data_IF_919858484408
#
_entry.id   IF_919858484408
#
_cell.length_a   1.000
_cell.length_b   1.000
_cell.length_c   1.000
_cell.angle_alpha   90.00
_cell.angle_beta   90.00
_cell.angle_gamma   90.00
#
_symmetry.space_group_name_H-M   'P 1'
#
loop_
_entity.id
_entity.type
_entity.pdbx_description
1 polymer ?
#
# COMPACT_ATOMS: atom_id res chain seq x y z
N UNK A 1 6.47 11.76 -58.23
CA UNK A 1 4.48 12.18 -57.89
C UNK A 1 4.17 10.23 -57.84
N UNK A 2 3.85 9.85 -56.59
CA UNK A 2 3.38 8.40 -56.52
C UNK A 2 2.35 8.49 -54.92
N UNK A 3 1.35 9.06 -55.36
CA UNK A 3 0.16 8.79 -54.74
C UNK A 3 -0.06 7.48 -54.50
N UNK A 4 -0.17 6.72 -53.34
CA UNK A 4 -0.12 5.32 -52.94
C UNK A 4 -1.82 5.55 -52.33
N UNK A 5 -2.75 5.29 -53.34
CA UNK A 5 -4.23 5.78 -52.40
C UNK A 5 -4.02 4.31 -51.69
N UNK A 6 -4.62 4.13 -50.58
CA UNK A 6 -4.11 3.21 -49.42
C UNK A 6 -5.77 2.31 -49.77
N UNK A 7 -5.65 0.93 -49.63
CA UNK A 7 -6.50 -0.54 -50.39
C UNK A 7 -7.59 0.23 -49.28
N UNK A 8 -8.68 0.12 -49.73
CA UNK A 8 -10.28 0.29 -49.25
C UNK A 8 -10.74 -0.87 -48.16
N UNK A 9 -10.19 -1.73 -48.25
CA UNK A 9 -10.27 -2.97 -47.19
C UNK A 9 -9.53 -2.85 -46.02
N UNK A 10 -8.34 -2.02 -46.04
CA UNK A 10 -8.05 -1.42 -44.32
C UNK A 10 -8.82 -0.91 -43.58
N UNK A 11 -9.61 0.37 -44.59
CA UNK A 11 -10.00 1.06 -43.80
C UNK A 11 -11.16 0.57 -42.88
N UNK A 12 -11.70 -0.17 -43.77
CA UNK A 12 -12.65 -1.07 -43.08
C UNK A 12 -12.17 -2.03 -42.15
N UNK A 13 -11.21 -2.56 -41.83
CA UNK A 13 -10.56 -3.41 -40.75
C UNK A 13 -10.27 -2.67 -39.71
N UNK A 14 -9.64 -1.30 -39.62
CA UNK A 14 -9.10 -0.42 -38.81
C UNK A 14 -10.71 0.18 -38.18
N UNK A 15 -11.46 0.81 -38.60
CA UNK A 15 -12.79 1.08 -38.20
C UNK A 15 -13.27 -0.55 -37.69
N UNK A 16 -13.62 -1.44 -38.04
CA UNK A 16 -14.36 -2.73 -36.81
C UNK A 16 -13.59 -2.92 -35.74
N UNK A 17 -11.96 -2.62 -36.03
CA UNK A 17 -11.16 -2.88 -34.64
C UNK A 17 -11.51 -1.35 -33.85
N UNK A 18 -11.95 -0.18 -34.26
CA UNK A 18 -12.10 0.99 -33.19
C UNK A 18 -13.51 0.86 -32.47
N UNK A 19 -14.54 0.42 -33.64
CA UNK A 19 -16.14 0.03 -33.02
C UNK A 19 -16.39 -1.30 -32.00
N UNK A 20 -15.41 -2.29 -32.25
CA UNK A 20 -15.14 -3.36 -31.43
C UNK A 20 -14.73 -3.12 -30.03
N UNK A 21 -13.64 -2.22 -30.20
CA UNK A 21 -12.70 -1.73 -29.12
C UNK A 21 -13.72 -0.55 -27.82
N UNK A 22 -14.07 0.26 -28.82
CA UNK A 22 -15.07 1.30 -28.65
C UNK A 22 -16.56 0.49 -27.49
N UNK A 23 -16.42 -0.64 -27.46
CA UNK A 23 -17.53 -1.68 -27.25
C UNK A 23 -18.97 -0.89 -27.56
N UNK A 24 -18.91 -0.93 -29.09
CA UNK A 24 -20.30 -0.03 -29.50
C UNK A 24 -20.84 -1.24 -30.84
N UNK A 25 -20.19 -2.20 -30.76
CA UNK A 25 -20.71 -3.11 -31.54
C UNK A 25 -20.45 -5.11 -31.54
N UNK A 26 -21.06 -5.77 -31.79
CA UNK A 26 -20.21 -7.05 -31.42
C UNK A 26 -20.12 -8.00 -32.70
N UNK A 27 -19.49 -9.00 -32.18
CA UNK A 27 -19.10 -9.73 -33.38
C UNK A 27 -20.05 -10.26 -34.67
N UNK A 28 -21.24 -10.10 -33.85
CA UNK A 28 -22.51 -10.63 -34.61
C UNK A 28 -23.18 -9.84 -35.75
N UNK A 29 -23.54 -8.24 -35.05
CA UNK A 29 -23.56 -7.25 -35.85
C UNK A 29 -22.88 -6.90 -37.10
N UNK A 30 -21.51 -7.11 -36.45
CA UNK A 30 -20.14 -6.97 -37.76
C UNK A 30 -20.45 -7.72 -38.95
N UNK A 31 -21.05 -9.09 -39.08
CA UNK A 31 -21.26 -10.15 -39.84
C UNK A 31 -22.58 -9.32 -40.72
N UNK A 32 -23.26 -9.13 -40.26
CA UNK A 32 -24.72 -8.36 -40.04
C UNK A 32 -24.38 -6.86 -41.47
N UNK A 33 -23.46 -6.04 -40.65
CA UNK A 33 -23.16 -4.84 -41.43
C UNK A 33 -21.87 -5.55 -42.88
N UNK A 34 -21.59 -6.20 -42.89
CA UNK A 34 -20.69 -6.61 -43.60
C UNK A 34 -21.53 -7.40 -45.24
N UNK A 35 -22.55 -8.14 -44.49
CA UNK A 35 -23.48 -9.10 -45.99
C UNK A 35 -24.16 -7.35 -46.35
N UNK A 36 -25.29 -6.68 -45.79
CA UNK A 36 -25.42 -5.46 -45.99
C UNK A 36 -24.75 -4.56 -46.94
N UNK A 37 -23.64 -3.77 -46.53
CA UNK A 37 -22.62 -3.44 -47.00
C UNK A 37 -22.55 -4.11 -48.28
N UNK A 38 -22.48 -5.27 -48.85
CA UNK A 38 -22.43 -6.27 -49.79
C UNK A 38 -22.98 -5.96 -51.53
N UNK A 39 -24.53 -6.30 -50.50
CA UNK A 39 -25.59 -6.52 -51.17
C UNK A 39 -26.67 -5.13 -51.29
N UNK A 40 -26.19 -3.99 -50.92
CA UNK A 40 -26.11 -2.66 -50.86
C UNK A 40 -25.37 -1.87 -51.90
N UNK A 41 -24.18 -2.45 -52.04
CA UNK A 41 -22.73 -1.35 -52.35
C UNK A 41 -22.84 -0.22 -51.75
N UNK A 42 -22.97 -0.04 -51.00
CA UNK A 42 -23.16 1.13 -50.14
C UNK A 42 -21.60 0.85 -49.06
N UNK A 43 -20.93 2.42 -49.02
CA UNK A 43 -19.71 2.28 -47.98
C UNK A 43 -20.44 1.59 -46.89
N UNK A 44 -19.34 0.99 -46.43
CA UNK A 44 -19.40 0.18 -44.65
C UNK A 44 -20.52 1.00 -43.70
N UNK A 45 -19.68 2.63 -43.62
CA UNK A 45 -19.92 3.47 -42.78
C UNK A 45 -21.15 3.80 -42.81
N UNK A 46 -22.22 3.89 -44.19
CA UNK A 46 -23.62 4.13 -44.57
C UNK A 46 -24.24 2.99 -44.18
N UNK A 47 -23.92 1.54 -44.16
CA UNK A 47 -24.12 0.60 -43.95
C UNK A 47 -25.00 -0.01 -42.50
N UNK A 48 -23.90 0.72 -41.41
CA UNK A 48 -24.07 1.04 -40.38
C UNK A 48 -24.84 1.77 -39.62
N UNK A 49 -25.19 2.84 -40.35
CA UNK A 49 -26.16 3.49 -40.39
C UNK A 49 -27.61 3.45 -40.78
N UNK A 50 -27.61 2.95 -41.68
CA UNK A 50 -29.04 2.32 -42.15
C UNK A 50 -28.94 1.02 -41.51
N UNK A 51 -28.81 0.07 -40.36
CA UNK A 51 -28.88 -0.51 -39.35
C UNK A 51 -29.63 -0.05 -38.48
N UNK A 52 -29.67 1.60 -38.22
CA UNK A 52 -29.95 1.77 -36.95
C UNK A 52 -29.52 1.43 -35.64
N UNK A 53 -28.60 0.54 -35.53
CA UNK A 53 -28.17 0.30 -34.03
C UNK A 53 -26.78 0.97 -33.49
N UNK A 54 -26.17 1.96 -34.45
CA UNK A 54 -25.63 3.00 -34.00
C UNK A 54 -26.23 4.74 -34.06
N UNK A 55 -25.64 5.25 -33.07
CA UNK A 55 -26.28 6.76 -33.35
C UNK A 55 -25.33 7.53 -33.83
N UNK A 56 -25.51 8.66 -34.70
CA UNK A 56 -24.44 9.33 -35.87
C UNK A 56 -23.62 9.86 -35.40
N UNK A 57 -23.93 10.57 -34.02
CA UNK A 57 -22.79 11.16 -33.05
C UNK A 57 -21.62 10.13 -32.58
N UNK A 58 -22.17 8.45 -32.44
CA UNK A 58 -20.65 7.99 -31.87
C UNK A 58 -20.06 7.41 -33.25
N UNK A 59 -20.56 7.07 -34.21
CA UNK A 59 -19.80 7.01 -35.72
C UNK A 59 -19.66 8.29 -36.28
N UNK A 60 -19.56 9.31 -36.63
CA UNK A 60 -18.61 10.32 -36.60
C UNK A 60 -17.57 10.36 -35.52
N UNK A 61 -17.43 10.06 -34.57
CA UNK A 61 -16.67 10.11 -33.68
C UNK A 61 -15.38 9.17 -33.63
N UNK A 62 -15.76 8.06 -34.54
CA UNK A 62 -15.31 6.44 -34.79
C UNK A 62 -14.39 7.24 -36.41
N UNK A 63 -15.17 7.82 -36.84
CA UNK A 63 -14.54 8.27 -38.41
C UNK A 63 -13.31 9.36 -38.49
N UNK A 64 -14.10 10.16 -37.59
CA UNK A 64 -12.67 11.45 -37.06
C UNK A 64 -11.64 10.79 -36.36
N UNK A 65 -11.88 9.72 -35.39
CA UNK A 65 -10.57 8.80 -34.83
C UNK A 65 -9.91 8.11 -36.03
N UNK A 66 -10.34 7.13 -36.82
CA UNK A 66 -9.89 6.48 -38.35
C UNK A 66 -9.24 7.73 -38.71
N UNK A 67 -9.68 8.72 -39.35
CA UNK A 67 -8.88 10.40 -39.98
C UNK A 67 -7.60 10.29 -39.27
N UNK A 68 -7.67 10.41 -38.02
CA UNK A 68 -6.55 11.41 -37.00
C UNK A 68 -5.88 10.11 -37.05
N UNK A 69 -6.03 8.58 -37.31
CA UNK A 69 -5.19 7.47 -37.22
C UNK A 69 -4.43 7.39 -38.20
N UNK A 70 -4.78 7.19 -39.56
CA UNK A 70 -4.80 7.23 -40.94
C UNK A 70 -3.40 8.60 -41.32
N UNK A 71 -3.36 10.11 -40.58
CA UNK A 71 -3.04 10.81 -40.56
C UNK A 71 -1.48 10.68 -39.70
N UNK A 72 -1.22 9.58 -38.74
CA UNK A 72 -0.07 9.09 -38.24
C UNK A 72 0.09 10.31 -36.95
N UNK A 73 -1.48 10.86 -36.96
CA UNK A 73 -1.30 11.68 -35.31
C UNK A 73 -1.76 10.93 -34.44
N UNK A 74 -2.10 9.95 -33.93
CA UNK A 74 -2.58 9.35 -33.09
C UNK A 74 -2.41 7.82 -33.77
N UNK A 75 -1.43 6.88 -32.54
CA UNK A 75 -1.60 5.27 -32.19
C UNK A 75 -2.49 5.23 -32.15
N UNK A 76 -3.29 3.73 -33.06
CA UNK A 76 -4.26 2.98 -32.86
C UNK A 76 -4.63 2.32 -31.23
N UNK A 77 -4.04 2.50 -30.18
CA UNK A 77 -4.53 1.98 -29.00
C UNK A 77 -4.75 3.38 -28.24
N UNK A 78 -4.33 4.52 -28.52
CA UNK A 78 -4.82 5.60 -28.01
C UNK A 78 -5.95 6.19 -28.50
N UNK A 79 -6.23 5.65 -29.90
CA UNK A 79 -7.68 6.59 -30.51
C UNK A 79 -8.76 5.20 -29.86
N UNK A 80 -8.74 3.84 -29.78
CA UNK A 80 -9.44 2.78 -29.25
C UNK A 80 -9.96 3.80 -27.68
N UNK A 81 -8.94 4.39 -26.45
CA UNK A 81 -9.17 4.42 -25.66
C UNK A 81 -9.68 6.00 -25.46
N UNK A 82 -9.26 6.68 -26.52
CA UNK A 82 -10.05 7.96 -26.97
C UNK A 82 -11.53 7.85 -27.06
N UNK A 83 -11.86 7.25 -28.07
CA UNK A 83 -13.43 6.60 -28.52
C UNK A 83 -13.99 6.29 -27.59
N UNK A 84 -13.63 4.91 -26.11
CA UNK A 84 -14.20 4.57 -25.18
C UNK A 84 -14.94 5.59 -24.42
N UNK A 85 -13.75 6.68 -24.03
CA UNK A 85 -14.05 7.57 -23.07
C UNK A 85 -14.83 8.61 -23.54
N UNK A 86 -14.65 9.02 -25.00
CA UNK A 86 -15.76 9.60 -25.76
C UNK A 86 -17.13 9.52 -25.80
N UNK A 87 -17.21 8.01 -26.07
CA UNK A 87 -18.67 8.06 -25.93
C UNK A 87 -19.43 7.20 -24.47
N UNK A 88 -18.32 6.90 -23.48
CA UNK A 88 -18.56 7.06 -22.06
C UNK A 88 -19.54 8.26 -21.52
N UNK A 89 -18.60 9.58 -22.16
CA UNK A 89 -18.39 11.20 -21.12
C UNK A 89 -19.96 11.38 -22.06
N UNK A 90 -20.12 11.15 -23.33
CA UNK A 90 -20.39 11.97 -24.11
C UNK A 90 -20.17 12.82 -24.88
N UNK A 91 -18.76 12.91 -25.16
CA UNK A 91 -17.81 14.55 -25.17
C UNK A 91 -17.37 14.33 -26.57
N UNK A 92 -16.77 15.65 -27.01
CA UNK A 92 -15.85 14.97 -28.30
C UNK A 92 -14.93 14.81 -28.29
N UNK A 93 -14.13 14.22 -29.80
CA UNK A 93 -13.36 13.12 -29.58
C UNK A 93 -11.77 14.42 -28.97
N UNK A 94 -11.70 15.46 -29.23
CA UNK A 94 -10.32 16.56 -28.92
C UNK A 94 -11.04 16.37 -27.96
N UNK A 95 -11.73 16.52 -26.89
CA UNK A 95 -11.60 16.53 -25.64
C UNK A 95 -11.34 15.64 -25.02
N UNK A 96 -12.13 14.39 -25.08
CA UNK A 96 -11.72 12.78 -25.17
C UNK A 96 -10.30 12.42 -25.43
N UNK A 97 -9.61 13.02 -26.42
CA UNK A 97 -8.20 12.65 -26.75
C UNK A 97 -7.25 13.90 -25.52
N UNK A 98 -7.85 14.99 -25.23
CA UNK A 98 -7.05 15.92 -24.09
C UNK A 98 -7.19 14.97 -23.05
N UNK A 99 -8.40 14.51 -22.50
CA UNK A 99 -8.53 13.73 -21.27
C UNK A 99 -8.22 12.70 -21.08
N UNK A 100 -7.93 11.44 -22.26
CA UNK A 100 -6.87 10.68 -22.52
C UNK A 100 -5.41 10.72 -22.79
N UNK A 101 -4.68 11.83 -23.21
CA UNK A 101 -3.56 12.58 -23.30
C UNK A 101 -3.38 13.07 -21.52
N UNK A 102 -4.45 13.25 -21.32
CA UNK A 102 -3.82 13.80 -19.71
C UNK A 102 -3.83 12.77 -18.55
N UNK A 103 -4.82 11.21 -18.90
CA UNK A 103 -4.56 10.33 -18.79
C UNK A 103 -3.44 9.05 -18.66
N UNK A 104 -2.91 9.60 -20.24
CA UNK A 104 -1.66 8.83 -20.31
C UNK A 104 -0.04 9.62 -20.24
N UNK A 105 -0.76 10.52 -19.53
CA UNK A 105 0.50 11.58 -19.13
C UNK A 105 0.65 11.13 -17.59
N UNK A 106 -0.19 10.61 -17.03
CA UNK A 106 -0.35 10.21 -16.27
C UNK A 106 -0.28 8.89 -15.72
N UNK A 107 -0.80 8.02 -16.75
CA UNK A 107 -0.22 6.59 -16.67
C UNK A 107 1.14 6.45 -17.19
N UNK A 108 1.82 7.28 -17.99
CA UNK A 108 3.34 7.24 -18.19
C UNK A 108 3.97 6.89 -17.55
N UNK A 109 3.67 5.86 -16.48
CA UNK A 109 5.07 5.21 -16.05
C UNK A 109 6.31 5.28 -17.49
N UNK A 110 6.77 6.78 -17.49
CA UNK A 110 7.76 7.39 -18.21
C UNK A 110 8.76 6.66 -17.22
N UNK A 111 9.68 5.85 -16.70
CA UNK A 111 10.70 5.76 -15.77
C UNK A 111 11.82 6.70 -16.04
N UNK A 112 11.51 8.34 -15.24
CA UNK A 112 12.69 8.57 -15.74
C UNK A 112 13.87 8.52 -14.48
N UNK A 113 14.76 7.67 -14.88
CA UNK A 113 16.27 7.43 -14.99
C UNK A 113 16.36 7.25 -13.27
N UNK A 114 16.75 6.84 -12.58
CA UNK A 114 16.99 6.51 -11.00
C UNK A 114 16.35 6.75 -10.07
N UNK A 115 15.52 6.09 -10.05
CA UNK A 115 14.46 6.03 -8.40
C UNK A 115 15.80 5.98 -7.43
N UNK A 116 15.71 7.12 -6.68
CA UNK A 116 16.06 7.47 -5.21
C UNK A 116 16.27 6.53 -4.63
N UNK A 117 15.24 5.51 -4.23
CA UNK A 117 15.27 4.21 -4.14
C UNK A 117 16.21 3.39 -4.55
N UNK A 118 16.62 3.46 -6.14
CA UNK A 118 17.21 2.60 -6.73
C UNK A 118 18.66 2.90 -6.15
N UNK A 119 19.00 4.77 -6.18
CA UNK A 119 20.45 4.88 -5.86
C UNK A 119 21.04 4.74 -4.40
N UNK A 120 19.82 4.91 -3.47
CA UNK A 120 20.10 4.44 -2.05
C UNK A 120 20.51 2.99 -1.97
N UNK A 121 19.43 2.24 -2.10
CA UNK A 121 19.73 0.67 -2.35
C UNK A 121 21.17 0.23 -3.24
N UNK A 122 21.23 0.67 -4.22
CA UNK A 122 23.13 1.02 -4.77
C UNK A 122 23.82 1.42 -3.92
N UNK A 123 23.80 2.87 -3.43
CA UNK A 123 24.67 2.97 -2.52
C UNK A 123 24.71 2.23 -0.64
N UNK A 124 23.94 1.60 -0.50
CA UNK A 124 23.82 0.74 0.49
C UNK A 124 24.55 -0.36 0.26
N UNK A 125 24.64 -0.84 -1.13
CA UNK A 125 24.95 -2.43 -1.32
C UNK A 125 23.86 -3.15 -1.38
N UNK A 126 23.00 -2.79 -1.21
CA UNK A 126 21.80 -4.12 -1.23
C UNK A 126 21.53 -4.55 -2.39
N UNK A 127 21.54 -3.93 -3.72
CA UNK A 127 21.61 -4.14 -5.26
C UNK A 127 22.80 -4.04 -5.95
N UNK A 128 23.11 -4.69 -6.59
CA UNK A 128 24.31 -4.62 -8.14
C UNK A 128 23.89 -3.97 -9.16
N UNK A 129 25.02 -3.66 -9.87
CA UNK A 129 24.51 -2.53 -10.90
C UNK A 129 23.85 -3.25 -12.37
N UNK A 130 24.43 -4.52 -12.38
CA UNK A 130 23.51 -5.39 -13.08
C UNK A 130 21.89 -5.71 -13.00
N UNK A 131 21.83 -6.33 -10.89
CA UNK A 131 20.69 -6.50 -10.93
C UNK A 131 19.94 -4.65 -11.13
N UNK A 132 20.32 -3.79 -11.06
CA UNK A 132 19.42 -2.65 -11.57
C UNK A 132 18.82 -2.50 -13.15
N UNK A 133 20.14 -2.81 -13.69
CA UNK A 133 19.91 -3.08 -15.30
C UNK A 133 19.21 -3.47 -15.45
N UNK A 134 18.68 -4.97 -15.32
CA UNK A 134 17.50 -6.60 -15.48
C UNK A 134 16.59 -5.40 -14.78
N UNK A 135 16.41 -4.72 -13.78
CA UNK A 135 14.92 -4.80 -12.87
C UNK A 135 14.51 -3.46 -13.83
N UNK A 136 15.22 -2.35 -14.43
CA UNK A 136 14.97 -1.42 -14.82
C UNK A 136 14.33 -1.60 -16.55
N UNK A 137 14.70 -2.74 -16.89
CA UNK A 137 14.56 -3.74 -17.90
C UNK A 137 12.83 -4.09 -18.07
N UNK A 138 12.75 -5.08 -16.84
CA UNK A 138 11.70 -5.41 -16.48
C UNK A 138 10.65 -4.01 -16.26
N UNK A 139 11.45 -3.06 -15.40
CA UNK A 139 9.73 -2.73 -15.25
C UNK A 139 9.08 -1.42 -16.18
N UNK A 140 10.37 -1.40 -17.25
CA UNK A 140 9.82 -0.68 -18.70
C UNK A 140 8.80 -1.26 -19.34
N UNK A 141 9.33 -3.12 -19.37
CA UNK A 141 8.63 -3.88 -20.14
C UNK A 141 6.99 -4.49 -19.27
N UNK A 142 7.50 -4.12 -17.73
CA UNK A 142 5.66 -4.68 -17.55
C UNK A 142 4.72 -3.23 -16.96
N UNK A 143 5.38 -2.23 -16.71
CA UNK A 143 4.91 -1.50 -16.63
C UNK A 143 4.61 -1.35 -15.06
N UNK A 144 5.25 -1.92 -14.16
CA UNK A 144 5.19 -2.38 -12.68
C UNK A 144 6.43 -1.25 -12.28
N UNK A 145 5.87 -0.93 -10.62
CA UNK A 145 7.01 -0.07 -10.10
C UNK A 145 8.21 -1.51 -9.44
N UNK A 146 9.22 -0.24 -9.12
CA UNK A 146 10.48 -1.28 -9.15
C UNK A 146 10.65 -1.65 -7.78
N UNK A 147 9.58 -1.18 -6.58
CA UNK A 147 9.83 -2.03 -5.71
C UNK A 147 9.10 -3.04 -5.54
N UNK A 148 7.90 -2.87 -6.28
CA UNK A 148 6.81 -4.60 -7.15
C UNK A 148 7.94 -5.69 -7.63
N UNK A 149 8.79 -5.41 -8.15
CA UNK A 149 9.49 -6.14 -9.07
C UNK A 149 10.47 -6.76 -8.29
N UNK A 150 11.05 -5.58 -6.91
CA UNK A 150 12.31 -6.28 -6.13
C UNK A 150 11.71 -7.14 -5.23
N UNK A 151 10.09 -7.15 -5.12
CA UNK A 151 9.35 -8.69 -4.10
C UNK A 151 9.47 -9.37 -4.90
N UNK A 152 8.98 -9.74 -5.98
CA UNK A 152 8.72 -10.35 -7.25
C UNK A 152 9.90 -11.65 -7.79
N UNK A 153 11.01 -10.89 -7.62
CA UNK A 153 12.49 -11.30 -8.05
C UNK A 153 12.81 -11.95 -6.89
N UNK A 154 12.30 -11.58 -5.68
CA UNK A 154 12.64 -12.26 -4.39
C UNK A 154 13.92 -11.61 -4.08
N UNK A 155 14.34 -10.58 -4.34
CA UNK A 155 16.00 -9.31 -4.47
C UNK A 155 15.67 -9.05 -2.34
N UNK A 156 14.86 -8.26 -2.66
CA UNK A 156 14.21 -8.13 -1.21
C UNK A 156 12.31 -8.79 -0.79
N UNK A 157 12.83 -8.71 0.56
CA UNK A 157 11.31 -8.79 1.53
C UNK A 157 10.75 -7.88 1.86
N UNK A 158 9.08 -7.96 1.71
CA UNK A 158 8.34 -6.61 1.94
C UNK A 158 9.03 -5.50 2.67
N UNK A 159 9.47 -6.45 3.97
CA UNK A 159 9.94 -5.33 5.30
C UNK A 159 10.89 -4.68 4.49
N UNK A 160 12.04 -5.48 4.56
CA UNK A 160 13.32 -4.67 3.42
C UNK A 160 13.08 -3.50 2.63
N UNK A 161 11.76 -3.52 2.00
CA UNK A 161 11.15 -2.30 0.77
C UNK A 161 10.83 -1.38 1.39
N UNK A 162 9.83 -1.64 2.63
CA UNK A 162 8.93 -0.64 3.30
C UNK A 162 9.90 -0.22 4.22
N UNK A 163 11.23 -0.31 4.47
CA UNK A 163 12.64 -0.13 5.05
C UNK A 163 13.03 1.23 4.34
N UNK A 164 13.06 0.58 3.00
CA UNK A 164 14.21 1.31 1.94
C UNK A 164 13.12 2.38 1.49
N UNK A 165 12.36 2.35 1.15
CA UNK A 165 11.14 3.65 0.97
C UNK A 165 11.15 4.42 2.37
N UNK A 166 10.60 3.90 3.41
CA UNK A 166 11.27 4.57 4.70
C UNK A 166 12.13 6.09 4.75
N UNK A 167 13.50 5.02 4.28
CA UNK A 167 14.44 5.61 4.21
C UNK A 167 14.43 6.92 3.31
N UNK A 168 14.11 6.71 2.09
CA UNK A 168 13.52 7.57 1.07
C UNK A 168 12.92 8.99 1.48
N UNK A 169 11.97 8.30 2.21
CA UNK A 169 10.77 9.66 2.44
C UNK A 169 11.47 10.45 4.14
N UNK A 170 11.94 9.80 4.57
CA UNK A 170 13.07 10.49 5.86
C UNK A 170 14.20 11.39 5.35
N UNK A 171 14.81 10.78 4.59
CA UNK A 171 15.98 11.60 3.31
C UNK A 171 15.34 13.13 2.45
N UNK A 172 13.83 12.99 2.39
CA UNK A 172 13.22 14.09 1.46
C UNK A 172 12.68 14.78 2.48
N UNK A 173 12.06 14.21 3.74
CA UNK A 173 11.55 15.12 4.48
C UNK A 173 12.57 15.82 5.42
N UNK A 174 13.77 15.88 5.53
CA UNK A 174 15.13 16.72 5.96
C UNK A 174 15.31 15.88 7.14
N UNK A 175 14.54 14.82 8.14
CA UNK A 175 14.60 14.07 9.22
C UNK A 175 15.98 13.39 9.29
N UNK A 176 16.78 12.77 8.00
CA UNK A 176 18.02 12.57 7.61
C UNK A 176 18.86 12.47 6.91
N UNK A 177 20.19 12.56 7.27
CA UNK A 177 21.18 12.80 6.06
C UNK A 177 21.34 11.60 5.32
N UNK A 178 21.56 11.68 3.64
CA UNK A 178 21.59 10.79 2.78
C UNK A 178 22.72 9.51 3.63
N UNK A 179 23.59 10.00 3.95
CA UNK A 179 25.05 9.19 4.76
C UNK A 179 24.78 8.47 5.30
N UNK A 180 23.97 9.23 6.40
CA UNK A 180 23.22 8.41 7.55
C UNK A 180 22.16 7.19 7.29
N UNK A 181 21.41 7.55 6.27
CA UNK A 181 20.29 6.60 5.48
C UNK A 181 20.69 5.56 5.34
N UNK A 182 21.75 5.74 4.25
CA UNK A 182 22.85 4.62 3.68
C UNK A 182 23.54 3.32 4.65
N UNK A 183 24.08 4.00 5.64
CA UNK A 183 24.49 3.62 6.53
C UNK A 183 23.79 2.57 7.32
N UNK A 184 21.92 3.35 7.67
CA UNK A 184 21.34 2.87 8.41
C UNK A 184 20.70 1.88 7.92
N UNK A 185 20.51 1.98 6.04
CA UNK A 185 19.67 1.02 5.80
C UNK A 185 20.79 -0.24 5.39
N UNK A 186 22.10 -0.23 5.34
CA UNK A 186 23.41 -1.36 5.19
C UNK A 186 23.07 -2.14 6.08
N UNK A 187 22.79 -1.16 7.71
CA UNK A 187 23.17 -2.11 8.91
C UNK A 187 21.52 -2.91 9.22
N UNK A 188 20.72 -2.22 8.69
CA UNK A 188 19.08 -2.85 9.13
C UNK A 188 19.19 -3.92 7.86
N UNK A 189 19.78 -4.12 6.76
CA UNK A 189 19.92 -5.34 5.96
C UNK A 189 20.85 -6.12 6.16
N UNK A 190 22.19 -6.35 7.12
CA UNK A 190 23.05 -7.57 7.46
C UNK A 190 22.52 -7.77 9.13
N UNK A 191 21.79 -6.81 9.51
CA UNK A 191 21.24 -7.42 11.14
C UNK A 191 19.96 -8.24 11.19
N UNK A 192 19.20 -8.01 9.64
CA UNK A 192 18.29 -7.96 9.70
C UNK A 192 16.88 -7.22 10.39
N UNK A 193 17.04 -5.82 10.83
CA UNK A 193 16.67 -5.17 11.44
C UNK A 193 15.57 -4.29 10.85
N UNK A 194 14.73 -3.26 11.05
CA UNK A 194 14.34 -2.50 10.60
C UNK A 194 14.59 -1.46 10.42
N UNK A 195 14.73 -0.18 9.44
CA UNK A 195 15.57 1.27 9.16
C UNK A 195 15.22 2.09 10.61
N UNK A 196 14.35 2.03 11.12
CA UNK A 196 14.01 3.09 12.53
C UNK A 196 14.93 2.62 14.03
N UNK A 197 15.12 0.96 13.97
CA UNK A 197 15.81 0.10 14.74
C UNK A 197 17.64 0.45 14.42
N UNK A 198 17.87 0.55 13.28
CA UNK A 198 19.13 0.66 12.64
C UNK A 198 19.68 2.19 13.14
N UNK A 199 18.60 3.17 13.03
CA UNK A 199 19.24 4.30 12.95
C UNK A 199 19.26 4.64 14.42
N UNK A 200 18.29 4.12 15.61
CA UNK A 200 18.62 4.48 16.66
C UNK A 200 19.57 3.60 17.52
N UNK A 201 20.30 2.44 16.95
CA UNK A 201 21.60 1.98 17.13
C UNK A 201 23.03 2.67 16.76
N UNK A 202 22.93 3.45 15.50
CA UNK A 202 23.51 4.16 15.22
C UNK A 202 23.68 5.43 15.54
N UNK A 203 22.78 5.78 16.82
CA UNK A 203 22.95 6.98 17.21
C UNK A 203 22.22 7.92 16.22
N UNK A 204 21.83 8.04 15.26
CA UNK A 204 21.29 8.87 14.26
C UNK A 204 19.83 9.39 14.58
N UNK A 205 19.14 8.69 15.28
CA UNK A 205 17.50 9.12 15.12
C UNK A 205 17.29 8.99 16.89
N UNK A 206 16.75 9.95 17.53
CA UNK A 206 16.15 10.52 18.60
C UNK A 206 14.71 9.29 18.66
N UNK A 207 14.40 9.41 19.71
CA UNK A 207 12.89 8.82 19.69
C UNK A 207 11.71 9.20 18.81
N UNK A 208 11.18 8.89 17.97
CA UNK A 208 10.11 9.00 17.44
C UNK A 208 8.83 8.73 18.57
N UNK A 209 8.48 10.12 18.54
CA UNK A 209 7.00 9.76 19.66
C UNK A 209 5.81 9.01 19.21
N UNK A 210 5.65 7.93 20.34
CA UNK A 210 5.19 6.75 19.93
C UNK A 210 3.61 7.65 19.44
N UNK A 211 3.28 8.38 19.70
CA UNK A 211 1.82 8.42 19.41
C UNK A 211 1.77 9.16 18.01
N UNK A 212 2.77 8.98 16.93
CA UNK A 212 2.98 10.13 15.54
C UNK A 212 2.34 8.61 14.48
N UNK A 213 0.87 8.48 14.74
CA UNK A 213 0.65 7.00 13.47
C UNK A 213 0.11 7.99 12.20
N UNK A 214 0.69 7.26 11.48
CA UNK A 214 0.56 7.56 10.10
C UNK A 214 -0.52 7.53 9.48
N UNK A 215 -1.38 7.59 8.59
CA UNK A 215 -2.86 7.32 7.77
C UNK A 215 -2.44 5.53 7.18
N UNK A 216 -1.42 5.69 6.20
CA UNK A 216 -1.26 4.28 6.12
C UNK A 216 -1.01 3.19 7.30
N UNK A 217 -0.19 3.18 8.34
CA UNK A 217 0.07 2.69 9.62
C UNK A 217 -1.66 2.26 10.27
N UNK A 218 -2.63 3.09 9.84
CA UNK A 218 -3.83 2.98 10.72
C UNK A 218 -4.64 1.81 10.02
N UNK A 219 -4.46 2.40 8.63
CA UNK A 219 -5.07 1.62 7.51
C UNK A 219 -4.61 -0.07 7.43
N UNK A 220 -3.16 -0.13 7.62
CA UNK A 220 -2.90 -1.35 7.95
C UNK A 220 -3.16 -2.68 9.38
N UNK A 221 -3.09 -1.24 10.65
CA UNK A 221 -3.48 -1.94 11.66
C UNK A 221 -5.11 -1.97 11.61
N UNK A 222 -5.52 -1.81 11.01
CA UNK A 222 -7.25 -2.00 10.51
C UNK A 222 -7.46 -3.07 10.30
N UNK A 223 -5.96 -3.65 9.25
CA UNK A 223 -6.32 -4.85 8.67
C UNK A 223 -7.34 -4.25 6.84
N UNK A 224 -7.89 -3.33 6.50
CA UNK A 224 -7.63 -2.70 5.20
C UNK A 224 -6.67 -2.92 3.92
N UNK A 225 -5.55 -2.59 4.72
CA UNK A 225 -4.71 -2.23 3.84
C UNK A 225 -3.47 -3.56 4.60
N UNK A 226 -3.21 -4.14 3.30
CA UNK A 226 -2.28 -5.28 3.38
C UNK A 226 -0.28 -4.86 3.45
N UNK A 227 0.46 -5.10 4.48
CA UNK A 227 1.85 -4.45 4.05
C UNK A 227 2.27 -4.06 2.62
N UNK A 228 1.91 -5.23 1.79
CA UNK A 228 2.34 -4.81 0.65
C UNK A 228 1.80 -3.92 -0.19
N UNK A 229 0.97 -3.61 -0.37
CA UNK A 229 -0.41 -2.61 -0.33
C UNK A 229 0.04 -1.35 0.03
N UNK A 230 0.68 -1.37 1.14
CA UNK A 230 1.41 -0.50 1.99
C UNK A 230 2.82 0.19 1.43
N UNK A 231 3.37 -0.80 1.14
CA UNK A 231 4.66 -0.85 0.07
C UNK A 231 4.43 -0.07 -1.51
N UNK A 232 3.38 -0.52 -1.65
CA UNK A 232 3.35 0.24 -3.36
C UNK A 232 2.54 1.40 -3.18
N UNK A 233 1.86 1.77 -1.79
CA UNK A 233 1.20 3.02 -1.87
C UNK A 233 2.19 4.14 -1.61
N UNK A 234 3.19 3.80 -0.57
CA UNK A 234 4.31 4.41 -0.66
C UNK A 234 5.69 4.51 -2.02
N UNK A 235 5.32 3.55 -2.67
CA UNK A 235 6.40 4.01 -3.80
C UNK A 235 5.82 5.01 -4.80
N UNK A 236 4.08 4.94 -5.13
CA UNK A 236 3.99 5.87 -5.86
C UNK A 236 3.32 7.21 -5.19
N UNK A 237 3.35 7.57 -3.38
CA UNK A 237 3.74 8.57 -2.84
C UNK A 237 4.80 9.32 -3.15
N UNK A 238 6.34 8.44 -3.15
CA UNK A 238 7.48 8.82 -3.33
C UNK A 238 7.53 9.58 -4.80
N UNK A 239 7.10 8.89 -5.98
CA UNK A 239 7.21 8.60 -7.46
C UNK A 239 6.23 9.30 -7.80
N UNK A 240 4.79 9.78 -7.53
CA UNK A 240 3.94 10.87 -8.04
C UNK A 240 4.10 12.31 -7.43
N UNK A 241 4.31 12.27 -6.51
CA UNK A 241 4.66 13.35 -5.07
C UNK A 241 3.12 13.90 -4.99
N UNK A 242 2.11 12.55 -4.67
CA UNK A 242 0.33 13.07 -4.58
C UNK A 242 0.73 12.47 -2.51
N UNK A 243 -0.36 12.93 -2.21
CA UNK A 243 -1.02 12.58 -1.04
C UNK A 243 -1.24 10.88 -0.70
N UNK A 244 -0.56 10.70 0.59
CA UNK A 244 -1.24 9.37 0.39
C UNK A 244 -2.32 8.86 0.51
N UNK A 245 -3.63 9.73 1.38
CA UNK A 245 -4.87 9.93 0.75
C UNK A 245 -5.39 9.51 -0.39
N UNK A 246 -5.10 10.59 -1.10
CA UNK A 246 -5.47 10.77 -2.86
C UNK A 246 -5.07 8.92 -3.26
N UNK A 247 -3.88 8.90 -3.25
CA UNK A 247 -3.92 7.39 -3.73
C UNK A 247 -4.48 6.34 -3.33
N UNK A 248 -4.88 6.42 -1.91
CA UNK A 248 -5.99 5.43 -1.50
C UNK A 248 -7.11 5.48 -2.54
N UNK A 249 -8.08 6.39 -2.38
CA UNK A 249 -8.97 7.10 -3.41
C UNK A 249 -8.80 6.21 -4.90
N UNK A 250 -7.88 7.14 -5.57
CA UNK A 250 -7.75 6.15 -7.08
C UNK A 250 -7.74 5.22 -6.97
N UNK A 251 -6.64 4.31 -6.20
CA UNK A 251 -7.19 2.71 -5.85
C UNK A 251 -8.28 2.11 -5.79
N UNK A 252 -9.42 2.69 -5.38
CA UNK A 252 -10.19 2.27 -4.52
C UNK A 252 -10.18 1.27 -2.74
N UNK A 253 -9.35 1.43 -2.79
CA UNK A 253 -8.55 1.01 -1.02
C UNK A 253 -9.41 2.08 -0.29
N UNK A 254 -10.01 2.75 -0.02
CA UNK A 254 -10.72 3.60 0.89
C UNK A 254 -11.51 4.86 0.35
N UNK A 255 -13.04 4.77 0.51
CA UNK A 255 -13.61 5.78 0.68
C UNK A 255 -13.29 7.27 0.87
N UNK A 256 -13.88 8.36 0.53
CA UNK A 256 -13.57 9.52 0.94
C UNK A 256 -14.27 10.14 2.70
N UNK A 257 -15.13 9.23 3.04
CA UNK A 257 -15.47 9.25 4.25
C UNK A 257 -14.48 8.27 5.28
N UNK A 258 -13.80 7.28 4.69
CA UNK A 258 -13.21 6.29 5.35
C UNK A 258 -11.58 7.25 5.73
N UNK A 259 -11.22 8.48 4.82
CA UNK A 259 -9.75 9.41 5.28
C UNK A 259 -10.43 10.02 6.21
N UNK A 260 -11.84 10.98 6.02
CA UNK A 260 -12.17 11.84 6.78
C UNK A 260 -12.44 11.05 8.24
N UNK A 261 -12.77 9.58 8.27
CA UNK A 261 -12.72 9.29 9.56
C UNK A 261 -11.49 8.87 10.30
N UNK A 262 -10.28 8.44 9.16
CA UNK A 262 -8.74 8.34 9.54
C UNK A 262 -8.60 9.36 10.27
N UNK A 263 -8.57 10.29 9.31
CA UNK A 263 -7.50 11.73 10.09
C UNK A 263 -8.00 12.48 11.21
N UNK A 264 -9.66 12.15 11.50
CA UNK A 264 -10.72 12.34 12.90
C UNK A 264 -9.80 11.50 13.88
N UNK A 265 -9.57 10.56 13.51
CA UNK A 265 -9.36 9.15 14.46
C UNK A 265 -7.91 9.59 14.85
N UNK A 266 -6.95 10.20 13.87
CA UNK A 266 -5.73 9.99 14.30
C UNK A 266 -5.40 11.22 14.62
N UNK A 267 -6.07 12.40 15.00
CA UNK A 267 -6.10 13.44 15.91
C UNK A 267 -6.74 13.04 17.17
N UNK A 268 -7.75 12.14 17.88
CA UNK A 268 -8.07 11.62 18.90
C UNK A 268 -7.09 10.98 19.45
N UNK A 269 -6.04 9.87 18.74
CA UNK A 269 -5.04 9.65 19.04
C UNK A 269 -4.06 10.61 19.47
N UNK A 270 -3.88 11.32 18.53
CA UNK A 270 -2.67 12.37 19.01
C UNK A 270 -3.21 13.43 20.06
N UNK A 271 -4.28 13.84 20.59
CA UNK A 271 -4.98 13.95 21.71
C UNK A 271 -5.07 13.37 23.06
N UNK A 272 -4.53 11.71 22.76
CA UNK A 272 -4.35 10.45 23.95
C UNK A 272 -6.05 10.64 24.69
N UNK A 273 -7.06 10.78 23.25
CA UNK A 273 -8.15 10.36 23.89
C UNK A 273 -8.41 8.77 23.66
N UNK A 274 -7.96 8.09 22.49
CA UNK A 274 -7.83 6.80 21.89
C UNK A 274 -6.62 6.64 21.76
N UNK A 275 -6.67 5.19 22.43
CA UNK A 275 -5.84 4.06 21.94
C UNK A 275 -5.33 4.07 20.39
N UNK A 276 -4.08 3.80 20.24
CA UNK A 276 -4.11 3.50 18.52
C UNK A 276 -4.60 2.02 18.03
N UNK A 277 -4.77 1.26 18.75
CA UNK A 277 -5.57 -0.21 18.51
C UNK A 277 -6.81 0.11 18.71
N UNK A 278 -7.64 1.16 19.70
CA UNK A 278 -8.94 1.60 19.33
C UNK A 278 -9.23 1.90 18.46
N UNK A 279 -8.38 3.23 17.50
CA UNK A 279 -8.48 4.30 16.20
C UNK A 279 -8.52 2.98 15.29
N UNK A 280 -7.58 1.67 15.41
CA UNK A 280 -7.55 0.54 14.12
C UNK A 280 -8.78 -0.03 14.46
N UNK A 281 -9.54 -0.31 15.39
CA UNK A 281 -10.96 -1.23 15.66
C UNK A 281 -11.72 -0.48 15.11
N UNK A 282 -11.90 1.05 15.62
CA UNK A 282 -13.15 1.65 14.88
C UNK A 282 -12.60 2.18 13.58
N UNK A 283 -12.14 2.50 13.16
CA UNK A 283 -11.44 2.12 11.71
C UNK A 283 -12.09 1.32 10.91
N UNK A 284 -11.77 -0.10 10.81
CA UNK A 284 -12.28 -1.59 10.69
C UNK A 284 -13.71 -1.31 10.81
N UNK A 285 -14.00 -0.96 11.50
CA UNK A 285 -15.70 -1.07 12.12
C UNK A 285 -16.54 0.03 10.97
N UNK A 286 -16.13 1.32 10.75
CA UNK A 286 -16.59 2.41 9.88
C UNK A 286 -16.15 1.58 8.38
N UNK A 287 -15.06 0.79 8.02
CA UNK A 287 -15.24 0.53 6.58
C UNK A 287 -15.80 -0.53 6.21
N UNK A 288 -15.81 -1.83 7.18
CA UNK A 288 -16.76 -3.22 6.99
C UNK A 288 -18.14 -2.76 7.54
N UNK A 289 -18.38 -2.42 8.24
CA UNK A 289 -19.93 -2.03 8.89
C UNK A 289 -20.59 -0.91 8.46
N UNK A 290 -20.29 0.17 7.78
CA UNK A 290 -20.50 1.13 7.47
C UNK A 290 -21.09 2.40 9.02
N UNK A 291 -20.60 1.47 10.15
CA UNK A 291 -20.94 2.74 11.12
C UNK A 291 -20.56 4.37 11.55
N UNK A 292 -21.55 4.83 11.99
CA UNK A 292 -21.01 6.70 11.99
C UNK A 292 -19.81 6.41 12.91
N UNK A 293 -19.14 7.32 13.17
CA UNK A 293 -17.21 7.76 13.75
C UNK A 293 -18.63 7.87 15.09
N UNK A 294 -18.88 8.44 15.86
CA UNK A 294 -19.10 8.96 17.06
C UNK A 294 -20.18 7.18 17.51
N UNK A 295 -20.28 6.28 16.80
CA UNK A 295 -21.12 5.13 17.37
C UNK A 295 -19.74 4.03 17.80
N UNK A 296 -19.13 4.27 17.18
CA UNK A 296 -17.50 3.60 16.50
C UNK A 296 -16.73 3.88 18.25
N UNK A 297 -16.36 5.27 18.35
CA UNK A 297 -15.71 5.74 19.08
C UNK A 297 -16.60 5.35 20.38
N UNK A 298 -17.67 5.62 20.61
CA UNK A 298 -18.31 5.57 21.76
C UNK A 298 -18.21 3.86 22.24
N UNK A 299 -18.49 3.27 21.54
CA UNK A 299 -17.58 1.11 21.41
C UNK A 299 -17.31 0.73 22.23
N UNK A 300 -15.32 2.01 21.58
CA UNK A 300 -14.56 1.73 21.95
C UNK A 300 -14.18 2.46 23.30
N UNK A 301 -14.48 3.58 23.63
CA UNK A 301 -14.63 4.14 24.84
C UNK A 301 -15.22 3.46 26.15
N UNK A 302 -16.09 2.88 25.98
CA UNK A 302 -16.75 2.22 27.45
C UNK A 302 -16.32 0.51 27.29
N UNK A 303 -15.23 -0.01 26.11
CA UNK A 303 -14.39 -1.39 26.71
C UNK A 303 -13.11 -0.44 27.26
N UNK A 304 -12.83 0.79 27.25
CA UNK A 304 -11.69 1.38 28.32
C UNK A 304 -11.23 -0.03 29.31
N UNK A 305 -10.22 -0.60 29.19
CA UNK A 305 -9.38 -1.40 30.11
C UNK A 305 -8.32 -1.26 30.42
N UNK A 306 -8.15 -0.84 31.98
CA UNK A 306 -7.48 -0.39 32.73
C UNK A 306 -5.77 -0.80 31.74
N UNK A 307 -4.98 0.94 32.06
CA UNK A 307 -3.90 0.77 30.92
C UNK A 307 -2.71 0.29 31.56
N UNK A 308 -3.10 0.00 33.03
CA UNK A 308 -1.53 -0.15 34.24
C UNK A 308 -1.56 -1.80 34.43
N UNK A 309 -1.37 -2.62 33.85
CA UNK A 309 -1.39 -4.08 33.38
C UNK A 309 0.59 -4.23 33.82
N UNK A 310 0.85 -4.14 35.28
CA UNK A 310 2.34 -4.61 35.47
C UNK A 310 3.15 -5.66 34.83
N UNK A 311 4.51 -6.06 34.07
CA UNK A 311 4.99 -7.56 34.05
C UNK A 311 4.21 -8.57 34.62
N UNK A 312 4.08 -8.30 35.82
CA UNK A 312 4.16 -9.53 36.28
C UNK A 312 2.66 -10.09 36.68
N UNK A 313 1.60 -9.42 35.73
CA UNK A 313 0.31 -9.33 35.89
C UNK A 313 0.42 -9.56 34.94
N UNK A 314 0.60 -9.83 33.89
CA UNK A 314 0.79 -10.00 32.69
C UNK A 314 1.46 -11.58 32.29
N UNK A 315 2.09 -11.89 32.79
CA UNK A 315 3.04 -13.40 33.36
C UNK A 315 1.72 -14.37 33.74
N UNK A 316 1.53 -13.48 34.59
CA UNK A 316 0.42 -14.49 35.53
C UNK A 316 -0.96 -14.91 34.67
N UNK A 317 -1.61 -13.74 34.16
CA UNK A 317 -2.38 -13.78 32.97
C UNK A 317 -2.16 -15.17 31.81
N UNK A 318 -0.89 -15.24 31.56
CA UNK A 318 -0.68 -15.80 30.19
C UNK A 318 -0.29 -17.29 30.75
N UNK A 319 -0.14 -17.44 32.03
CA UNK A 319 -0.09 -18.86 32.57
C UNK A 319 1.29 -19.17 33.17
N UNK A 320 2.28 -18.12 32.47
CA UNK A 320 3.56 -18.23 32.81
C UNK A 320 3.92 -18.09 34.16
N UNK A 321 3.50 -18.30 35.12
CA UNK A 321 4.04 -17.71 36.44
C UNK A 321 2.47 -18.00 36.83
N UNK A 322 2.60 -18.56 38.18
CA UNK A 322 1.67 -18.27 39.59
C UNK A 322 1.97 -17.43 40.41
N UNK A 323 0.93 -16.53 40.80
CA UNK A 323 0.66 -15.34 41.24
C UNK A 323 1.51 -15.64 42.65
N UNK A 324 1.61 -16.55 43.33
CA UNK A 324 2.33 -17.38 44.78
C UNK A 324 3.88 -17.00 44.35
N UNK A 325 4.45 -17.53 42.89
CA UNK A 325 5.35 -17.84 42.65
C UNK A 325 6.35 -16.17 42.38
N UNK A 326 5.24 -15.27 42.01
CA UNK A 326 6.01 -13.68 41.52
C UNK A 326 6.02 -13.33 42.85
N UNK A 327 4.59 -13.56 43.62
CA UNK A 327 4.77 -13.05 45.02
C UNK A 327 5.88 -13.42 46.14
N UNK A 328 6.20 -14.34 45.89
CA UNK A 328 7.83 -15.16 46.47
C UNK A 328 9.25 -14.60 45.83
N UNK A 329 9.26 -14.45 44.17
CA UNK A 329 10.39 -13.88 44.00
C UNK A 329 10.68 -12.44 43.75
N UNK A 330 9.46 -11.67 44.10
CA UNK A 330 9.16 -10.05 44.02
C UNK A 330 9.33 -9.84 45.08
N UNK A 331 9.77 -9.53 46.39
CA UNK A 331 9.96 -9.28 47.65
C UNK A 331 10.24 -7.89 48.38
N UNK A 332 10.11 -7.17 46.87
CA UNK A 332 9.96 -5.64 47.13
C UNK A 332 9.75 -5.30 45.81
N UNK A 333 8.46 -4.33 45.87
CA UNK A 333 7.93 -4.19 44.18
C UNK A 333 9.19 -2.78 43.50
N UNK A 334 9.61 -3.48 42.53
CA UNK A 334 10.66 -2.53 41.68
C UNK A 334 9.41 -1.65 40.91
N UNK A 335 9.34 -0.63 40.88
CA UNK A 335 8.43 0.06 40.07
C UNK A 335 8.96 0.21 38.52
N UNK A 336 10.15 -0.89 38.50
CA UNK A 336 10.69 -1.12 36.66
C UNK A 336 10.69 -2.69 36.23
N UNK A 337 9.90 -2.38 35.79
CA UNK A 337 9.93 -4.09 34.64
C UNK A 337 11.18 -4.87 34.30
N UNK A 338 12.14 -4.13 34.22
CA UNK A 338 13.68 -4.57 34.47
C UNK A 338 14.31 -4.90 35.00
N UNK A 339 13.79 -4.54 36.82
CA UNK A 339 14.25 -5.23 37.76
C UNK A 339 13.35 -6.34 38.07
N UNK A 340 12.26 -6.61 37.50
CA UNK A 340 11.35 -7.40 37.91
C UNK A 340 11.44 -8.87 36.84
N UNK A 341 11.94 -8.31 36.25
CA UNK A 341 12.54 -9.58 34.67
C UNK A 341 13.90 -9.91 35.44
N UNK A 342 14.81 -9.04 35.48
CA UNK A 342 16.04 -9.94 36.13
C UNK A 342 16.32 -10.99 37.29
N UNK A 343 15.37 -10.45 38.09
CA UNK A 343 15.22 -11.32 39.78
C UNK A 343 14.21 -12.55 38.64
N UNK A 344 13.48 -12.52 37.64
CA UNK A 344 12.58 -13.83 37.27
C UNK A 344 13.84 -14.70 36.33
N UNK A 345 14.79 -13.78 35.54
CA UNK A 345 16.06 -14.81 35.16
C UNK A 345 17.25 -15.43 35.95
N UNK A 346 17.04 -15.11 37.12
CA UNK A 346 18.15 -15.15 38.10
C UNK A 346 17.13 -16.37 39.19
N UNK A 347 16.21 -16.42 39.03
CA UNK A 347 15.60 -17.89 39.43
C UNK A 347 15.05 -18.91 38.44
N UNK A 348 15.36 -18.63 37.44
CA UNK A 348 15.31 -19.27 36.23
C UNK A 348 14.27 -19.83 36.14
N UNK A 349 13.27 -18.80 36.35
CA UNK A 349 11.63 -19.49 36.09
C UNK A 349 11.14 -19.01 34.51
N UNK A 350 11.61 -17.90 34.19
CA UNK A 350 11.61 -17.67 32.59
C UNK A 350 12.93 -17.82 31.74
N UNK A 351 12.60 -17.61 30.26
CA UNK A 351 13.98 -18.17 29.45
C UNK A 351 13.79 -16.64 29.04
N UNK A 352 15.61 -16.00 28.59
CA UNK A 352 15.73 -14.72 28.10
C UNK A 352 14.50 -14.83 27.15
N UNK A 353 14.48 -15.47 26.20
CA UNK A 353 13.52 -14.97 24.96
C UNK A 353 11.92 -14.88 25.29
N UNK A 354 11.57 -15.32 26.24
CA UNK A 354 10.32 -15.15 26.72
C UNK A 354 10.45 -13.63 27.67
N UNK A 355 11.19 -13.25 28.16
CA UNK A 355 11.18 -12.08 28.82
C UNK A 355 11.30 -11.23 27.71
N UNK A 356 12.20 -11.26 26.68
CA UNK A 356 12.23 -9.98 25.90
C UNK A 356 11.07 -10.17 25.25
N UNK A 357 9.98 -11.22 24.47
CA UNK A 357 8.66 -10.88 24.06
C UNK A 357 7.54 -10.16 25.12
N UNK A 358 7.93 -10.39 26.53
CA UNK A 358 6.94 -10.27 27.43
C UNK A 358 7.21 -8.41 28.14
N UNK A 359 8.29 -8.20 27.93
CA UNK A 359 9.27 -6.81 28.24
C UNK A 359 8.38 -5.65 26.46
N UNK A 360 8.73 -6.54 25.66
CA UNK A 360 8.20 -5.73 24.44
C UNK A 360 6.69 -5.92 23.97
N UNK A 361 5.46 -6.75 24.70
CA UNK A 361 4.62 -6.68 24.25
C UNK A 361 3.80 -5.64 25.53
N UNK A 362 4.50 -6.02 26.80
CA UNK A 362 3.90 -4.68 27.67
C UNK A 362 4.24 -3.61 27.35
N UNK A 363 5.36 -2.76 26.70
CA UNK A 363 5.77 -1.79 25.80
C UNK A 363 4.47 -1.66 24.69
N UNK A 364 4.23 -2.25 24.12
CA UNK A 364 3.60 -2.39 23.01
C UNK A 364 2.36 -2.13 23.79
N UNK A 365 1.91 -2.66 24.66
CA UNK A 365 0.13 -2.43 25.32
C UNK A 365 0.34 -1.12 26.12
N UNK A 366 1.16 -0.72 26.71
CA UNK A 366 1.47 0.79 27.47
C UNK A 366 1.23 1.74 26.66
N UNK A 367 1.72 1.58 25.20
CA UNK A 367 1.51 2.44 23.98
C UNK A 367 0.54 2.29 23.35
N UNK A 368 -0.82 1.51 24.00
CA UNK A 368 -1.84 1.42 23.03
C UNK A 368 -1.58 0.73 22.20
N UNK A 369 -0.82 0.06 21.59
CA UNK A 369 -0.73 -0.63 19.79
C UNK A 369 -1.59 -2.27 19.71
N UNK A 370 -1.81 -3.03 21.59
CA UNK A 370 -2.58 -3.92 21.24
C UNK A 370 -3.17 -4.37 22.44
N UNK A 371 -4.45 -4.87 21.87
CA UNK A 371 -5.39 -4.67 23.56
C UNK A 371 -4.82 -6.10 24.57
N UNK A 372 -5.49 -5.78 25.42
CA UNK A 372 -5.09 -7.23 26.30
C UNK A 372 -5.25 -8.57 26.00
N UNK A 373 -6.23 -9.13 25.66
CA UNK A 373 -6.72 -9.93 24.90
C UNK A 373 -5.69 -10.75 23.98
N UNK A 374 -5.57 -10.01 23.21
CA UNK A 374 -4.07 -9.75 21.97
C UNK A 374 -3.03 -10.47 22.99
N UNK A 375 -2.20 -9.51 23.41
CA UNK A 375 -1.05 -9.55 24.27
C UNK A 375 -1.42 -10.58 25.24
N UNK A 376 -2.55 -11.29 25.96
CA UNK A 376 -2.07 -12.57 26.64
C UNK A 376 -2.23 -13.62 25.16
N UNK A 377 -2.77 -13.53 24.63
CA UNK A 377 -3.25 -14.51 23.42
C UNK A 377 -1.48 -14.81 22.83
N UNK A 378 -0.85 -13.33 22.67
CA UNK A 378 0.32 -13.20 21.46
C UNK A 378 1.56 -14.38 22.51
N UNK A 379 1.50 -13.81 23.94
CA UNK A 379 2.51 -14.45 24.85
C UNK A 379 2.39 -15.89 25.41
N UNK A 380 1.37 -16.36 25.30
CA UNK A 380 0.67 -17.82 25.62
C UNK A 380 0.96 -18.77 24.33
N UNK A 381 1.07 -18.04 22.92
CA UNK A 381 1.44 -18.48 21.83
C UNK A 381 2.73 -18.37 21.56
N UNK A 382 3.68 -17.46 22.13
CA UNK A 382 4.94 -17.57 22.41
C UNK A 382 5.80 -18.77 23.32
N UNK A 383 5.05 -18.89 24.77
CA UNK A 383 5.37 -19.89 25.46
C UNK A 383 5.25 -21.47 24.60
N UNK A 384 4.02 -21.55 24.21
CA UNK A 384 3.57 -22.66 23.98
C UNK A 384 4.79 -23.44 22.50
N UNK A 385 4.63 -22.31 21.52
CA UNK A 385 5.80 -22.99 20.15
C UNK A 385 6.55 -22.49 20.42
N UNK A 386 7.77 -22.05 22.01
CA UNK A 386 8.95 -21.48 22.01
C UNK A 386 9.29 -20.07 20.82
N UNK A 387 8.63 -19.32 19.95
CA UNK A 387 8.81 -18.62 18.80
C UNK A 387 9.43 -17.06 19.32
N UNK A 388 10.01 -16.43 18.50
CA UNK A 388 10.41 -15.06 18.59
C UNK A 388 8.66 -14.62 18.02
N UNK A 389 8.97 -12.99 18.77
CA UNK A 389 7.52 -12.51 18.87
C UNK A 389 7.18 -12.22 17.16
N UNK A 390 7.54 -11.72 16.60
CA UNK A 390 8.13 -11.18 15.04
C UNK A 390 6.82 -12.46 14.25
N UNK A 391 7.74 -13.94 14.62
CA UNK A 391 6.69 -14.62 14.13
C UNK A 391 5.39 -14.52 14.79
N UNK A 392 5.38 -14.80 16.02
CA UNK A 392 3.66 -15.03 16.53
C UNK A 392 2.66 -13.59 16.22
N UNK A 393 3.00 -12.53 15.58
CA UNK A 393 2.60 -11.34 14.83
C UNK A 393 1.91 -11.52 13.98
N UNK A 394 3.53 -12.19 13.06
CA UNK A 394 2.78 -12.54 11.46
C UNK A 394 1.65 -13.64 11.31
N UNK A 395 2.07 -14.32 12.06
CA UNK A 395 0.78 -15.59 12.34
C UNK A 395 -0.67 -15.17 12.99
N UNK A 396 -0.58 -14.37 13.41
CA UNK A 396 -2.11 -13.58 13.83
C UNK A 396 -2.37 -12.50 13.16
N UNK A 397 -1.55 -12.01 11.81
CA UNK A 397 -1.76 -10.67 10.91
C UNK A 397 -1.86 -9.69 11.96
N UNK A 398 -1.36 -9.83 12.59
CA UNK A 398 -1.14 -8.04 13.80
C UNK A 398 -0.38 -7.11 13.54
N UNK A 399 -0.42 -6.44 12.67
CA UNK A 399 0.66 -5.06 12.45
C UNK A 399 1.03 -4.21 13.68
N UNK A 400 2.32 -3.97 13.67
CA UNK A 400 3.08 -3.28 14.58
C UNK A 400 3.63 -2.40 14.01
N UNK A 401 3.52 -0.94 13.92
CA UNK A 401 4.72 -0.19 13.20
C UNK A 401 5.84 -0.47 13.53
N UNK A 402 6.88 -0.75 12.42
CA UNK A 402 8.47 -0.66 12.45
C UNK A 402 9.01 -0.07 14.06
N UNK A 403 8.95 0.99 13.85
CA UNK A 403 9.31 2.15 15.12
C UNK A 403 9.08 1.45 16.71
N UNK A 404 7.64 0.56 16.73
CA UNK A 404 7.52 0.04 17.99
C UNK A 404 8.38 -1.47 18.45
N UNK A 405 9.29 -1.73 17.50
CA UNK A 405 9.71 -3.31 17.89
C UNK A 405 11.00 -3.35 18.92
N UNK A 406 11.53 -1.69 19.15
CA UNK A 406 12.75 -1.64 20.20
C UNK A 406 12.90 -0.37 21.01
N UNK A 407 11.52 0.01 21.32
CA UNK A 407 11.04 0.78 22.58
C UNK A 407 11.17 -0.10 23.84
N UNK A 408 12.05 0.36 24.73
CA UNK A 408 12.35 -0.24 26.45
C UNK A 408 11.57 0.47 27.27
N UNK A 409 10.33 0.58 27.87
CA UNK A 409 10.53 1.89 28.47
C UNK A 409 10.33 1.71 29.94
#
# INVERSE_FOLDING_TARGET
MSDGNPNPNDESELLIKLLRAGGLVSDADVADFKSIAKELKIPFSQAIINSGLLNERNLKICIEAHQRVQQKQLKSDLAIRAVRVAVQKKCSLSAAIGSVKRLHQTTRVTVPLANELAKLLLEAGVISQEQLGSLLKKADESSMMIGQILVLEGILEVDGILAALNAVRMVRDQGVERDKAIKALKHAYKSKVSLEQALFELGFFSHPDAKTMSVGELFTMARVLSPKGLAECYEIELFKEKHFGQILLERGLATKRDLEASVTLLGMVSKSELQPYQAAQALRRICKEQLTMDDATKQEQASSQDNNHRLGDLLVEAGVLSRTTLESTVTASPDNAVKVGSSLLKARLISETILFAALRLQTLFRLGYLSRENTISLLKHCLQNNLILDHALTEKELYVPSRMQWTWV
#
